data_IF_993393674468
#
_entry.id   IF_993393674468
#
_cell.length_a   1.000
_cell.length_b   1.000
_cell.length_c   1.000
_cell.angle_alpha   90.00
_cell.angle_beta   90.00
_cell.angle_gamma   90.00
#
_symmetry.space_group_name_H-M   'P 1'
#
loop_
_entity.id
_entity.type
_entity.pdbx_description
1 polymer ?
#
# COMPACT_ATOMS: atom_id res chain seq x y z
N UNK A 1 4.43 -2.83 -11.35
CA UNK A 1 4.88 -4.01 -11.22
C UNK A 1 4.65 -4.96 -10.61
N UNK A 2 4.24 -6.23 -10.34
CA UNK A 2 4.68 -7.65 -9.24
C UNK A 2 5.53 -7.12 -8.64
N UNK A 3 5.88 -7.47 -7.46
CA UNK A 3 6.88 -7.13 -6.60
C UNK A 3 6.56 -8.06 -5.19
N UNK A 4 7.68 -8.57 -4.91
CA UNK A 4 8.24 -8.78 -3.19
C UNK A 4 9.04 -7.68 -2.50
N UNK A 5 7.65 -7.83 -1.21
CA UNK A 5 8.94 -6.37 -0.46
C UNK A 5 10.01 -7.43 0.92
N UNK A 6 11.06 -7.37 1.01
CA UNK A 6 11.85 -7.76 1.94
C UNK A 6 11.64 -6.99 2.99
N UNK A 7 11.31 -5.58 3.16
CA UNK A 7 11.25 -5.04 4.46
C UNK A 7 9.77 -4.63 4.29
N UNK A 8 9.48 -4.17 5.57
CA UNK A 8 8.01 -3.28 5.53
C UNK A 8 8.02 -2.35 4.75
N UNK A 9 6.66 -2.12 4.12
CA UNK A 9 6.44 -0.98 3.46
C UNK A 9 4.85 -0.57 4.29
N UNK A 10 5.54 1.26 4.77
CA UNK A 10 4.08 1.83 4.84
C UNK A 10 4.29 2.91 4.32
N UNK A 11 2.79 3.26 3.84
CA UNK A 11 2.23 4.46 3.14
C UNK A 11 1.05 5.17 3.49
N UNK A 12 0.89 6.62 3.71
CA UNK A 12 -0.07 7.31 3.34
C UNK A 12 -0.30 8.02 2.27
N UNK A 13 -1.73 8.14 1.54
CA UNK A 13 -2.60 8.30 0.46
C UNK A 13 -2.87 9.78 1.14
N UNK A 14 -2.60 10.38 0.38
CA UNK A 14 -2.48 11.83 0.49
C UNK A 14 -3.90 12.69 0.00
N UNK A 15 -3.58 12.55 -1.62
CA UNK A 15 -4.92 12.62 -2.64
C UNK A 15 -5.09 11.37 -3.62
N UNK A 16 -6.32 11.28 -4.05
CA UNK A 16 -6.40 10.19 -4.94
C UNK A 16 -6.82 8.90 -4.05
N UNK A 17 -6.62 7.84 -5.09
CA UNK A 17 -6.76 6.31 -5.18
C UNK A 17 -5.68 5.27 -5.42
N UNK A 18 -5.52 4.39 -4.19
CA UNK A 18 -4.56 3.21 -5.06
C UNK A 18 -5.32 2.19 -4.81
N UNK A 19 -4.98 1.46 -5.93
CA UNK A 19 -6.04 -0.28 -5.87
C UNK A 19 -4.78 -1.35 -5.95
N UNK A 20 -4.89 -2.51 -4.81
CA UNK A 20 -3.93 -3.04 -5.27
C UNK A 20 -4.51 -4.38 -5.96
N UNK A 21 -3.78 -5.74 -5.79
CA UNK A 21 -4.00 -6.81 -6.80
C UNK A 21 -5.39 -7.27 -6.60
N UNK A 22 -6.12 -7.05 -5.17
CA UNK A 22 -7.34 -7.63 -4.89
C UNK A 22 -8.26 -6.89 -5.00
N UNK A 23 -8.05 -6.37 -5.81
CA UNK A 23 -9.06 -4.95 -5.64
C UNK A 23 -8.91 -3.85 -4.33
N UNK A 24 -8.52 -4.18 -3.03
CA UNK A 24 -8.49 -3.26 -2.15
C UNK A 24 -8.23 -1.82 -2.79
N UNK A 25 -8.98 -0.79 -2.18
CA UNK A 25 -8.82 0.31 -2.89
C UNK A 25 -8.25 1.20 -1.57
N UNK A 26 -7.33 1.95 -1.52
CA UNK A 26 -6.70 2.55 -0.19
C UNK A 26 -7.03 4.35 -1.22
N UNK A 27 -7.41 5.07 -0.09
CA UNK A 27 -8.49 6.24 -0.70
C UNK A 27 -7.54 7.36 0.27
N UNK A 28 -7.29 8.66 0.12
CA UNK A 28 -7.36 9.78 0.89
C UNK A 28 -7.31 9.65 2.60
N UNK A 29 -6.75 9.87 3.05
CA UNK A 29 -6.52 9.56 4.47
C UNK A 29 -5.91 8.12 5.53
N UNK A 30 -5.76 6.96 4.43
CA UNK A 30 -5.16 6.28 4.74
C UNK A 30 -3.91 5.82 5.04
N UNK A 31 -3.42 5.22 6.19
CA UNK A 31 -2.43 5.06 6.70
C UNK A 31 -2.48 3.12 6.59
N UNK A 32 -1.85 2.69 5.71
CA UNK A 32 -1.44 1.12 5.13
C UNK A 32 0.21 0.77 5.74
N UNK A 33 0.26 -0.52 6.49
CA UNK A 33 1.48 -0.74 6.31
C UNK A 33 1.37 -2.41 6.01
N UNK A 34 2.40 -2.61 5.00
CA UNK A 34 2.71 -4.01 4.47
C UNK A 34 3.78 -4.72 4.65
N UNK A 35 3.90 -6.26 5.37
CA UNK A 35 4.92 -6.62 6.12
C UNK A 35 6.11 -7.14 4.90
N UNK A 36 7.18 -7.27 5.40
CA UNK A 36 8.29 -8.29 4.26
C UNK A 36 7.47 -9.08 3.88
N UNK A 37 7.59 -10.00 3.16
CA UNK A 37 6.96 -11.22 2.15
C UNK A 37 5.25 -10.84 1.31
N UNK A 38 5.49 -9.74 1.61
CA UNK A 38 4.00 -8.98 0.81
C UNK A 38 4.15 -9.45 -0.63
N UNK A 39 3.72 -9.89 -1.48
CA UNK A 39 3.76 -10.00 -3.31
C UNK A 39 2.55 -9.56 -3.36
N UNK A 40 3.02 -8.22 -4.23
CA UNK A 40 1.35 -7.29 -4.79
C UNK A 40 1.99 -6.30 -6.17
N UNK A 41 0.90 -5.89 -6.27
CA UNK A 41 0.99 -4.51 -7.05
C UNK A 41 -0.02 -3.81 -6.87
N UNK A 42 0.10 -2.26 -6.75
CA UNK A 42 -0.69 -1.26 -7.09
C UNK A 42 -1.01 -0.62 -7.80
N UNK A 43 -1.81 -0.02 -8.59
CA UNK A 43 -2.12 0.79 -9.08
C UNK A 43 -3.19 1.94 -9.01
N UNK A 44 -3.21 2.89 -10.05
CA UNK A 44 -3.97 4.36 -9.62
C UNK A 44 -4.75 4.78 -11.22
N UNK A 45 -6.01 4.31 -11.74
CA UNK A 45 -6.62 4.60 -12.49
C UNK A 45 -6.79 6.20 -12.71
N UNK A 46 -7.07 6.87 -11.61
CA UNK A 46 -7.21 8.09 -12.04
C UNK A 46 -6.06 9.20 -11.10
N UNK A 47 -5.20 8.70 -10.88
CA UNK A 47 -3.93 9.16 -10.20
C UNK A 47 -3.86 9.25 -8.35
N UNK A 48 -2.57 9.31 -7.87
CA UNK A 48 -2.56 8.92 -6.86
C UNK A 48 -1.67 10.32 -6.12
N UNK A 49 -1.28 10.82 -4.77
CA UNK A 49 -0.46 11.54 -4.72
C UNK A 49 -0.48 10.55 -3.07
N UNK A 50 1.08 9.86 -2.96
CA UNK A 50 1.20 9.10 -1.58
C UNK A 50 2.44 9.58 -1.30
N UNK A 51 3.16 9.25 -0.25
CA UNK A 51 4.62 8.87 0.40
C UNK A 51 4.59 7.29 1.13
N UNK A 52 5.59 6.93 0.64
CA UNK A 52 5.88 5.30 0.88
C UNK A 52 7.11 5.85 1.25
N UNK A 53 7.20 4.68 2.63
CA UNK A 53 8.62 4.49 3.45
C UNK A 53 8.61 2.71 3.31
N UNK A 54 9.74 2.71 3.09
CA UNK A 54 10.37 1.26 2.29
C UNK A 54 11.62 0.90 3.83
N UNK A 55 11.48 0.03 4.99
CA UNK A 55 12.91 -0.44 5.27
C UNK A 55 13.78 -1.49 5.07
N UNK A 56 13.37 -1.64 3.78
CA UNK A 56 14.60 -2.69 2.72
C UNK A 56 13.79 -2.57 1.34
N UNK A 57 14.63 -3.45 0.34
CA UNK A 57 14.70 -3.16 -1.20
C UNK A 57 13.19 -4.13 -1.24
N UNK A 58 13.02 -4.21 -2.54
CA UNK A 58 11.73 -4.51 -3.36
C UNK A 58 12.71 -5.79 -4.39
N UNK A 59 12.08 -6.67 -4.57
CA UNK A 59 12.51 -7.76 -5.35
C UNK A 59 10.77 -7.79 -6.79
N UNK A 60 11.57 -7.77 -7.96
CA UNK A 60 10.66 -7.69 -9.18
C UNK A 60 10.02 -9.29 -9.29
N UNK A 61 9.31 -9.74 -9.47
CA UNK A 61 8.59 -10.80 -9.53
C UNK A 61 8.68 -11.32 -11.12
N UNK A 62 8.74 -12.82 -10.93
CA UNK A 62 9.11 -13.23 -12.39
C UNK A 62 7.50 -13.91 -12.81
N UNK A 63 7.38 -14.18 -13.93
CA UNK A 63 5.98 -14.30 -14.90
C UNK A 63 5.61 -15.74 -13.98
N UNK A 64 4.56 -15.87 -13.98
CA UNK A 64 3.50 -17.10 -12.75
C UNK A 64 4.04 -17.36 -11.55
N UNK A 65 4.72 -16.12 -10.20
CA UNK A 65 4.73 -16.10 -9.29
C UNK A 65 3.45 -15.83 -8.90
N UNK A 66 3.22 -16.49 -7.54
CA UNK A 66 2.00 -16.24 -6.92
C UNK A 66 2.21 -14.84 -5.87
N UNK A 67 0.57 -14.00 -6.12
CA UNK A 67 0.61 -12.44 -5.37
C UNK A 67 0.55 -13.23 -3.85
N UNK A 68 0.57 -12.59 -2.98
CA UNK A 68 -0.06 -12.89 -2.02
C UNK A 68 0.35 -11.79 -0.88
N UNK A 69 -0.18 -11.30 0.34
CA UNK A 69 -0.19 -10.65 1.39
C UNK A 69 0.66 -10.88 2.74
N UNK A 70 0.93 -12.05 2.42
CA UNK A 70 1.69 -12.81 3.59
C UNK A 70 0.62 -12.94 4.99
N UNK A 71 1.18 -13.30 6.14
CA UNK A 71 0.60 -13.21 7.45
C UNK A 71 0.19 -11.98 7.97
N UNK A 72 1.16 -11.05 8.18
CA UNK A 72 1.69 -9.53 8.56
C UNK A 72 0.78 -8.05 7.70
N UNK A 73 -0.50 -8.40 7.86
CA UNK A 73 -1.19 -7.01 6.94
C UNK A 73 -1.91 -6.31 7.91
N UNK A 74 -1.59 -5.39 8.42
CA UNK A 74 -2.05 -4.41 9.10
C UNK A 74 -2.97 -3.74 8.61
N UNK A 75 -4.00 -4.07 7.90
CA UNK A 75 -5.01 -3.16 7.20
C UNK A 75 -5.74 -1.68 8.00
N UNK A 76 -5.06 -0.58 8.00
CA UNK A 76 -5.90 0.55 7.84
C UNK A 76 -5.75 1.41 9.29
N UNK A 77 -5.09 2.30 9.31
CA UNK A 77 -5.41 3.28 10.33
C UNK A 77 -6.00 4.17 9.12
N UNK A 78 -6.89 4.82 9.57
CA UNK A 78 -7.44 6.37 8.95
C UNK A 78 -7.09 7.15 9.53
N UNK A 79 -6.58 8.16 9.32
CA UNK A 79 -5.83 9.19 10.13
C UNK A 79 -7.29 10.74 9.81
N UNK A 80 -8.39 10.95 11.07
CA UNK A 80 -9.27 12.05 10.77
C UNK A 80 -8.47 13.09 11.25
N UNK A 81 -8.62 14.39 10.12
CA UNK A 81 -7.98 15.59 10.95
C UNK A 81 -9.25 15.98 11.94
N UNK A 82 -8.76 16.37 12.97
CA UNK A 82 -9.96 17.46 14.15
C UNK A 82 -10.87 18.16 13.11
N UNK A 83 -11.94 18.18 13.73
CA UNK A 83 -12.82 19.24 12.75
C UNK A 83 -12.25 20.66 13.14
N UNK A 84 -11.65 21.67 12.58
CA UNK A 84 -11.31 22.59 12.51
C UNK A 84 -12.25 23.29 13.75
N UNK A 85 -12.03 24.14 14.50
CA UNK A 85 -13.12 24.96 15.70
C UNK A 85 -13.88 26.24 14.77
N UNK A 86 -15.02 26.05 15.01
CA UNK A 86 -15.55 26.87 14.20
C UNK A 86 -15.23 28.32 15.19
#
# INVERSE_FOLDING_TARGET
TPHEHFGMEEFYVIEGELIDHDGQKYTAGDFVSLGPGVRHYSYSPNGALTVAWLTDTNRTLAEGEELSFGPDVLKRARYRAPKAAE
#
